data_IF_023847709683
#
_entry.id   IF_023847709683
#
_cell.length_a   1.000
_cell.length_b   1.000
_cell.length_c   1.000
_cell.angle_alpha   90.00
_cell.angle_beta   90.00
_cell.angle_gamma   90.00
#
_symmetry.space_group_name_H-M   'P 1'
#
loop_
_entity.id
_entity.type
_entity.pdbx_description
1 polymer ?
#
# COMPACT_ATOMS: atom_id res chain seq x y z
N UNK A 1 -12.57 0.50 -16.12
CA UNK A 1 -11.02 0.24 -15.22
C UNK A 1 -11.21 1.00 -14.10
N UNK A 2 -11.85 2.52 -14.21
CA UNK A 2 -11.84 3.60 -13.02
C UNK A 2 -13.53 2.51 -12.31
N UNK A 3 -14.43 1.95 -12.65
CA UNK A 3 -15.20 0.86 -11.98
C UNK A 3 -14.77 -0.10 -11.07
N UNK A 4 -13.88 -0.63 -11.88
CA UNK A 4 -13.18 -1.89 -11.07
C UNK A 4 -12.19 -1.34 -9.84
N UNK A 5 -11.66 -0.18 -9.93
CA UNK A 5 -10.85 0.57 -9.07
C UNK A 5 -11.51 0.87 -7.60
N UNK A 6 -12.78 1.88 -8.37
CA UNK A 6 -13.90 2.40 -7.24
C UNK A 6 -14.47 1.11 -6.13
N UNK A 7 -14.58 -0.10 -7.11
CA UNK A 7 -15.18 -1.41 -5.92
C UNK A 7 -13.88 -1.55 -5.27
N UNK A 8 -12.38 -1.60 -5.63
CA UNK A 8 -11.86 -1.85 -5.02
C UNK A 8 -11.17 -1.00 -3.50
N UNK A 9 -11.77 0.56 -3.94
CA UNK A 9 -11.94 1.12 -2.73
C UNK A 9 -12.52 1.10 -1.96
N UNK A 10 -13.92 0.50 -2.11
CA UNK A 10 -15.02 0.74 -1.47
C UNK A 10 -14.92 -0.34 -0.27
N UNK A 11 -14.61 -1.56 -0.96
CA UNK A 11 -14.06 -2.63 -0.26
C UNK A 11 -13.34 -2.66 0.88
N UNK A 12 -12.20 -2.18 0.69
CA UNK A 12 -11.09 -2.40 1.57
C UNK A 12 -11.35 -1.08 2.49
N UNK A 13 -11.91 0.28 1.96
CA UNK A 13 -12.57 1.05 3.11
C UNK A 13 -13.51 0.53 4.31
N UNK A 14 -14.42 0.03 3.69
CA UNK A 14 -15.51 -0.71 4.63
C UNK A 14 -14.54 -1.49 5.36
N UNK A 15 -14.33 -2.94 4.73
CA UNK A 15 -13.49 -3.73 5.49
C UNK A 15 -12.43 -3.04 7.03
N UNK A 16 -11.30 -2.34 6.52
CA UNK A 16 -10.40 -1.30 7.04
C UNK A 16 -11.52 -0.34 8.42
N UNK A 17 -12.41 0.05 7.94
CA UNK A 17 -13.00 0.84 8.68
C UNK A 17 -14.00 0.01 9.78
N UNK A 18 -14.29 -1.54 9.84
CA UNK A 18 -15.10 -2.46 10.50
C UNK A 18 -13.76 -2.73 11.61
N UNK A 19 -12.25 -2.61 10.91
CA UNK A 19 -11.36 -3.10 12.00
C UNK A 19 -11.08 -2.02 12.64
N UNK A 20 -11.22 -1.06 12.50
CA UNK A 20 -10.53 0.68 12.84
C UNK A 20 -9.36 0.87 12.58
N UNK A 21 -8.97 0.24 11.62
CA UNK A 21 -7.78 0.94 10.90
C UNK A 21 -7.77 2.38 10.18
N UNK A 22 -9.11 2.59 9.96
CA UNK A 22 -9.12 4.02 8.62
C UNK A 22 -10.10 4.38 9.20
N UNK A 23 -10.51 6.21 9.43
CA UNK A 23 -11.71 6.73 9.76
C UNK A 23 -12.99 6.82 8.47
N UNK A 24 -14.06 6.96 8.42
CA UNK A 24 -15.01 7.15 7.88
C UNK A 24 -14.77 8.09 6.58
N UNK A 25 -14.23 9.29 6.76
CA UNK A 25 -13.61 9.99 5.84
C UNK A 25 -12.11 9.80 5.25
N UNK A 26 -11.95 9.38 4.18
CA UNK A 26 -10.31 9.23 4.02
C UNK A 26 -9.52 10.29 3.79
N UNK A 27 -8.35 10.31 4.66
CA UNK A 27 -7.14 11.71 4.78
C UNK A 27 -6.88 12.24 2.98
N UNK A 28 -6.86 13.42 3.01
CA UNK A 28 -5.98 13.92 1.99
C UNK A 28 -4.32 13.88 2.07
N UNK A 29 -3.53 13.57 1.39
CA UNK A 29 -1.85 13.87 1.49
C UNK A 29 -1.32 14.02 0.15
N UNK A 30 -1.93 15.44 -0.29
CA UNK A 30 -1.09 14.91 -1.74
C UNK A 30 0.16 14.93 -2.07
N UNK A 31 1.32 15.53 -0.63
CA UNK A 31 2.57 14.84 -0.97
C UNK A 31 2.85 13.22 -1.49
N UNK A 32 1.69 12.79 -0.31
CA UNK A 32 1.93 11.48 -0.32
C UNK A 32 1.51 10.37 -1.37
N UNK A 33 0.28 10.64 -2.08
CA UNK A 33 -0.29 10.36 -3.12
C UNK A 33 -0.05 10.87 -4.63
N UNK A 34 0.92 12.39 -4.94
CA UNK A 34 1.74 12.66 -5.91
C UNK A 34 3.53 11.56 -5.81
N UNK A 35 3.40 10.33 -4.94
CA UNK A 35 4.43 10.01 -4.75
C UNK A 35 4.17 8.80 -5.72
N UNK A 36 3.20 8.28 -5.99
CA UNK A 36 2.09 6.96 -6.39
C UNK A 36 2.91 6.93 -7.71
N UNK A 37 2.95 7.66 -8.42
CA UNK A 37 3.50 7.37 -9.99
C UNK A 37 5.09 6.97 -9.91
N UNK A 38 5.56 7.31 -9.05
CA UNK A 38 7.43 7.10 -9.55
C UNK A 38 7.62 5.89 -8.59
N UNK A 39 6.72 5.82 -7.33
CA UNK A 39 6.74 4.34 -6.57
C UNK A 39 6.13 3.31 -7.34
N UNK A 40 5.11 3.44 -8.20
CA UNK A 40 4.56 2.24 -8.95
C UNK A 40 5.84 2.12 -10.20
N UNK A 41 5.68 3.11 -10.88
CA UNK A 41 6.93 2.38 -11.77
C UNK A 41 8.29 2.04 -11.67
N UNK A 42 8.70 2.19 -10.20
CA UNK A 42 9.85 1.64 -9.74
C UNK A 42 9.60 0.56 -8.91
N UNK A 43 8.38 -0.21 -8.58
CA UNK A 43 7.84 -1.03 -8.10
C UNK A 43 7.51 -2.52 -9.42
N UNK A 44 6.98 -2.22 -10.00
CA UNK A 44 6.08 -3.24 -10.79
C UNK A 44 7.31 -3.95 -11.50
N UNK A 45 8.71 -3.49 -11.89
CA UNK A 45 9.74 -5.15 -12.24
C UNK A 45 9.88 -6.01 -11.35
N UNK A 46 9.87 -5.40 -10.08
CA UNK A 46 9.74 -6.42 -9.02
C UNK A 46 8.52 -7.06 -8.94
N UNK A 47 6.98 -6.50 -8.29
CA UNK A 47 6.03 -7.19 -8.05
C UNK A 47 5.17 -7.82 -8.95
N UNK A 48 5.37 -7.50 -10.08
CA UNK A 48 5.06 -8.36 -11.61
C UNK A 48 5.60 -9.43 -11.44
N UNK A 49 6.74 -9.69 -11.22
CA UNK A 49 7.55 -11.04 -11.07
C UNK A 49 7.20 -11.89 -9.96
N UNK A 50 6.90 -11.69 -8.58
CA UNK A 50 6.62 -11.53 -7.83
C UNK A 50 5.02 -12.28 -7.80
N UNK A 51 4.28 -11.70 -8.43
CA UNK A 51 2.77 -11.78 -8.19
C UNK A 51 2.62 -13.19 -9.13
N UNK A 52 3.59 -14.02 -10.24
CA UNK A 52 3.14 -14.83 -10.39
C UNK A 52 3.12 -16.15 -9.51
N UNK A 53 4.00 -16.11 -8.95
CA UNK A 53 4.38 -17.42 -7.59
C UNK A 53 3.94 -16.81 -6.37
N UNK A 54 4.04 -15.58 -6.00
CA UNK A 54 3.56 -15.56 -4.35
C UNK A 54 2.62 -13.41 -4.82
N UNK A 55 1.29 -13.46 -5.00
CA UNK A 55 0.31 -12.48 -5.36
C UNK A 55 0.17 -11.74 -4.33
N UNK A 56 -0.07 -12.88 -2.98
CA UNK A 56 -0.26 -11.56 -1.84
C UNK A 56 0.86 -11.16 -1.17
N UNK A 57 1.82 -11.45 -1.31
CA UNK A 57 2.86 -10.69 -1.41
C UNK A 57 3.45 -9.64 -1.93
N UNK A 58 3.37 -9.75 -3.60
CA UNK A 58 3.21 -8.54 -4.63
C UNK A 58 2.43 -7.88 -3.99
N UNK A 59 1.27 -7.51 -3.54
CA UNK A 59 0.10 -6.81 -3.28
C UNK A 59 0.73 -6.27 -2.13
N UNK A 60 0.56 -7.22 -1.01
CA UNK A 60 1.34 -6.63 0.44
C UNK A 60 2.07 -5.79 0.52
N UNK A 61 2.77 -5.88 -0.14
CA UNK A 61 4.10 -5.12 0.04
C UNK A 61 4.00 -3.75 -0.65
N UNK A 62 2.73 -3.43 -1.50
CA UNK A 62 2.61 -2.22 -2.23
C UNK A 62 1.90 -1.32 -0.52
N UNK A 63 0.67 -2.42 0.11
CA UNK A 63 0.54 -1.65 1.81
C UNK A 63 1.58 -1.17 2.25
N UNK A 64 2.42 -1.95 2.52
CA UNK A 64 3.56 -1.86 3.35
C UNK A 64 4.10 -0.81 3.03
N UNK A 65 4.73 -0.23 1.97
CA UNK A 65 5.29 0.62 1.19
C UNK A 65 4.41 2.09 1.52
N UNK A 66 3.28 1.93 0.92
CA UNK A 66 2.11 3.46 1.61
C UNK A 66 2.00 3.81 2.75
N UNK A 67 2.24 2.72 3.79
CA UNK A 67 2.66 2.90 5.17
C UNK A 67 3.95 3.87 5.79
N UNK A 68 4.81 3.44 4.98
CA UNK A 68 5.95 3.43 5.21
C UNK A 68 6.73 4.90 4.45
N UNK A 69 5.82 5.76 3.19
CA UNK A 69 6.27 6.91 2.93
C UNK A 69 5.16 7.72 3.59
N UNK A 70 3.91 7.53 4.06
CA UNK A 70 3.51 8.37 5.05
C UNK A 70 4.07 8.64 6.13
N UNK A 71 4.76 7.59 7.14
CA UNK A 71 5.77 7.87 7.93
C UNK A 71 6.58 8.83 7.43
N UNK A 72 7.28 8.84 6.44
CA UNK A 72 8.55 9.44 5.96
C UNK A 72 8.02 10.98 5.50
N UNK A 73 6.56 11.17 5.37
CA UNK A 73 5.98 12.32 5.32
C UNK A 73 6.10 12.94 6.76
N UNK A 74 5.52 12.31 7.28
CA UNK A 74 5.36 12.90 8.80
C UNK A 74 6.79 13.06 9.48
N UNK A 75 7.51 12.82 9.21
CA UNK A 75 9.17 12.48 10.11
C UNK A 75 10.15 13.51 9.57
N UNK A 76 10.57 13.58 8.03
CA UNK A 76 11.53 14.26 7.58
C UNK A 76 11.46 13.98 5.66
N UNK A 77 9.91 14.52 5.46
CA UNK A 77 9.70 14.31 3.81
C UNK A 77 10.53 15.31 2.70
N UNK A 78 11.11 16.50 3.87
CA UNK A 78 12.14 17.23 2.67
C UNK A 78 13.40 16.31 2.29
N UNK A 79 14.15 15.51 3.24
CA UNK A 79 14.62 14.49 2.79
C UNK A 79 14.27 13.52 1.94
N UNK A 80 13.13 12.89 2.60
CA UNK A 80 12.67 11.53 1.56
C UNK A 80 12.39 11.78 0.40
N UNK A 81 11.61 12.83 0.34
CA UNK A 81 10.96 12.91 -1.16
C UNK A 81 11.95 13.78 -2.30
N UNK A 82 12.95 13.68 -1.98
CA UNK A 82 14.28 13.61 -2.78
C UNK A 82 15.31 13.52 -3.61
N UNK A 83 14.61 11.94 -2.96
CA UNK A 83 15.56 10.47 -3.25
C UNK A 83 15.20 10.29 -4.66
N UNK A 84 16.43 9.83 -5.37
CA UNK A 84 15.82 9.58 -6.37
C UNK A 84 15.05 8.86 -6.85
N UNK A 85 14.84 7.27 -6.29
CA UNK A 85 14.15 6.41 -6.18
C UNK A 85 13.65 6.09 -4.66
N UNK A 86 12.82 6.38 -4.11
CA UNK A 86 12.20 5.87 -3.04
C UNK A 86 12.10 4.54 -2.71
N UNK A 87 11.39 3.88 -3.38
CA UNK A 87 11.10 2.65 -3.36
C UNK A 87 12.71 1.75 -3.50
N UNK A 88 13.29 2.07 -4.01
CA UNK A 88 14.64 1.26 -4.13
C UNK A 88 15.26 1.73 -3.18
N UNK A 89 15.33 2.39 -2.49
CA UNK A 89 16.09 2.79 -0.65
C UNK A 89 15.07 2.08 0.25
N UNK A 90 13.93 2.07 -0.19
CA UNK A 90 13.28 1.28 1.04
C UNK A 90 13.87 -0.43 0.50
N UNK A 91 13.58 -0.81 -0.61
CA UNK A 91 13.70 -2.03 -0.76
C UNK A 91 15.59 -2.81 -0.54
N UNK A 92 15.88 -1.42 -0.71
CA UNK A 92 17.27 -2.41 -1.10
C UNK A 92 18.18 -1.99 0.57
N UNK A 93 17.36 -1.96 1.51
CA UNK A 93 17.81 -2.41 3.25
C UNK A 93 18.11 -3.54 3.67
N UNK A 94 17.11 -4.45 3.04
CA UNK A 94 17.26 -5.63 3.40
C UNK A 94 16.33 -6.60 2.39
N UNK A 95 16.62 -6.14 0.86
CA UNK A 95 15.86 -7.27 -0.15
C UNK A 95 14.35 -6.76 0.09
N UNK A 96 13.85 -7.18 -1.27
CA UNK A 96 12.33 -7.62 -1.58
C UNK A 96 12.27 -8.33 -0.57
N UNK A 97 12.30 -9.73 -0.66
CA UNK A 97 11.17 -10.47 0.41
C UNK A 97 11.24 -10.09 2.17
N UNK A 98 12.52 -9.63 2.49
CA UNK A 98 12.19 -9.05 3.51
C UNK A 98 11.83 -7.37 4.26
N UNK A 99 11.15 -6.70 3.05
CA UNK A 99 11.14 -5.56 2.99
C UNK A 99 9.71 -5.33 3.99
N UNK A 100 8.77 -6.10 3.63
CA UNK A 100 7.54 -6.02 5.04
C UNK A 100 8.72 -6.28 6.35
N UNK A 101 9.30 -6.82 6.56
CA UNK A 101 10.06 -7.09 8.32
C UNK A 101 10.77 -5.65 8.23
N UNK A 102 11.67 -5.24 7.39
CA UNK A 102 12.35 -3.85 7.34
C UNK A 102 11.24 -2.78 8.01
N UNK A 103 9.80 -2.36 7.15
CA UNK A 103 9.00 -1.36 7.29
C UNK A 103 8.65 -1.60 9.20
N UNK A 104 7.85 -2.76 8.75
CA UNK A 104 7.35 -3.07 10.27
C UNK A 104 8.40 -2.99 11.37
N UNK A 105 9.51 -3.35 11.59
CA UNK A 105 10.54 -2.86 12.58
C UNK A 105 11.56 -2.07 12.65
N UNK A 106 11.85 -1.51 11.38
CA UNK A 106 12.35 -0.06 11.29
C UNK A 106 11.97 1.13 11.00
N UNK A 107 10.73 0.93 10.22
CA UNK A 107 10.02 2.42 9.94
C UNK A 107 9.15 2.68 11.03
N UNK A 108 8.22 1.61 11.01
CA UNK A 108 6.95 1.50 11.92
C UNK A 108 7.03 1.63 13.77
N UNK A 109 8.24 0.45 13.35
CA UNK A 109 8.74 0.47 14.94
C UNK A 109 7.91 -0.38 16.10
N UNK A 110 6.70 -1.47 14.83
CA UNK A 110 5.70 -2.31 15.76
C UNK A 110 6.69 -3.64 16.50
N UNK A 111 5.96 -3.95 17.04
CA UNK A 111 6.52 -5.12 18.00
C UNK A 111 5.27 -6.02 18.80
N UNK A 112 5.44 -7.48 19.04
CA UNK A 112 4.66 -8.08 19.28
C UNK A 112 3.81 -7.95 18.79
N UNK A 113 2.56 -7.95 19.47
CA UNK A 113 1.05 -8.05 18.99
C UNK A 113 0.99 -7.70 18.07
N UNK A 114 0.96 -5.82 17.62
CA UNK A 114 1.20 -4.85 16.86
C UNK A 114 1.50 -5.22 15.44
N UNK A 115 2.57 -5.93 15.90
CA UNK A 115 2.97 -6.62 14.28
C UNK A 115 2.06 -7.79 14.00
N UNK A 116 1.53 -8.47 14.42
CA UNK A 116 0.76 -10.12 13.99
C UNK A 116 -0.14 -9.12 13.97
N UNK A 117 -0.79 -8.45 13.94
CA UNK A 117 -2.33 -7.65 14.39
C UNK A 117 -1.75 -7.06 12.84
N UNK A 118 -0.99 -6.26 12.29
CA UNK A 118 -0.74 -5.87 11.25
C UNK A 118 -0.60 -6.36 10.06
N UNK A 119 0.06 -7.88 10.10
CA UNK A 119 0.57 -8.75 8.93
C UNK A 119 -1.11 -9.22 8.71
N UNK A 120 -1.72 -9.79 9.73
CA UNK A 120 -3.15 -10.47 9.45
C UNK A 120 -4.08 -9.11 8.47
N UNK A 121 -4.04 -7.99 9.11
CA UNK A 121 -4.63 -6.84 8.00
C UNK A 121 -4.25 -7.03 6.86
N UNK A 122 -2.75 -6.44 6.39
CA UNK A 122 -2.20 -6.15 5.27
C UNK A 122 -2.71 -8.01 4.39
N UNK A 123 -2.68 -9.19 4.95
CA UNK A 123 -2.69 -10.33 4.20
C UNK A 123 -4.02 -10.12 3.72
N UNK A 124 -5.07 -9.86 4.73
CA UNK A 124 -6.70 -9.83 4.71
C UNK A 124 -7.07 -8.91 3.46
N UNK A 125 -6.36 -7.71 3.23
CA UNK A 125 -6.16 -6.71 2.48
C UNK A 125 -5.97 -6.78 0.93
N UNK A 126 -4.47 -8.09 0.93
CA UNK A 126 -4.09 -8.54 -0.50
C UNK A 126 -4.87 -9.63 -0.87
N UNK A 127 -5.65 -10.63 -0.29
CA UNK A 127 -6.59 -11.45 -0.23
C UNK A 127 -7.46 -11.01 -1.29
N UNK A 128 -8.46 -9.48 -0.43
CA UNK A 128 -9.32 -9.04 -1.02
C UNK A 128 -9.49 -8.68 -2.45
N UNK A 129 -8.19 -8.23 -2.77
CA UNK A 129 -8.38 -7.41 -3.88
C UNK A 129 -7.29 -8.18 -4.93
N UNK A 130 -7.09 -9.02 -4.63
CA UNK A 130 -6.54 -10.68 -5.42
C UNK A 130 -7.65 -11.08 -6.18
N UNK A 131 -8.83 -11.47 -5.32
CA UNK A 131 -9.61 -12.17 -5.54
C UNK A 131 -10.59 -11.52 -6.44
N UNK A 132 -10.65 -10.07 -5.97
CA UNK A 132 -11.55 -9.35 -6.80
C UNK A 132 -10.93 -8.76 -8.25
N UNK A 133 -9.72 -9.07 -8.54
CA UNK A 133 -8.77 -9.38 -9.63
C UNK A 133 -8.89 -10.14 -10.49
N UNK A 134 -9.34 -11.46 -9.94
CA UNK A 134 -9.54 -12.96 -10.73
C UNK A 134 -10.90 -13.02 -11.31
N UNK A 135 -11.75 -12.21 -10.45
CA UNK A 135 -13.32 -12.14 -10.96
C UNK A 135 -13.46 -11.55 -11.91
N UNK A 136 -12.75 -10.77 -12.41
CA UNK A 136 -12.88 -9.67 -13.19
C UNK A 136 -12.36 -10.90 -14.71
N UNK A 137 -11.46 -11.28 -14.69
CA UNK A 137 -11.08 -12.41 -15.53
C UNK A 137 -10.43 -11.57 -17.10
N UNK A 138 -9.75 -11.15 -16.46
CA UNK A 138 -8.88 -10.42 -17.92
C UNK A 138 -8.17 -11.48 -18.38
N UNK A 139 -7.34 -11.53 -20.12
CA UNK A 139 -6.84 -12.37 -20.10
C UNK A 139 -5.71 -11.80 -19.99
N UNK A 140 -4.68 -13.15 -19.26
CA UNK A 140 -3.05 -12.75 -19.03
C UNK A 140 -2.84 -12.45 -20.54
N UNK A 141 -1.49 -11.41 -19.75
CA UNK A 141 -0.59 -10.79 -20.48
C UNK A 141 -1.57 -9.79 -21.82
N UNK A 142 -2.52 -9.09 -21.01
CA UNK A 142 -2.75 -7.89 -22.02
C UNK A 142 -2.40 -6.59 -21.18
N UNK A 143 -3.01 -5.52 -21.68
CA UNK A 143 -2.95 -4.28 -21.27
C UNK A 143 -4.46 -4.33 -19.85
N UNK A 144 -5.14 -4.71 -20.14
CA UNK A 144 -6.35 -4.68 -19.09
C UNK A 144 -6.20 -5.10 -17.53
N UNK A 145 -5.50 -7.12 -18.33
CA UNK A 145 -4.90 -7.29 -17.53
C UNK A 145 -3.71 -6.39 -16.00
N UNK A 146 -3.44 -5.95 -16.57
CA UNK A 146 -2.16 -5.37 -16.01
C UNK A 146 -2.59 -3.98 -15.56
N UNK A 147 -3.54 -3.08 -16.11
CA UNK A 147 -4.52 -1.87 -15.64
C UNK A 147 -5.18 -2.24 -14.81
N UNK A 148 -5.50 -3.61 -14.17
CA UNK A 148 -6.00 -4.06 -12.87
C UNK A 148 -5.16 -4.63 -12.18
N UNK A 149 -4.03 -5.06 -12.29
CA UNK A 149 -2.75 -5.51 -11.71
C UNK A 149 -2.77 -4.03 -10.30
N UNK A 150 -2.26 -2.90 -11.87
CA UNK A 150 -2.13 -1.76 -11.17
C UNK A 150 -2.97 -0.83 -10.48
N UNK A 151 -4.16 -0.80 -10.71
CA UNK A 151 -5.03 -0.45 -10.06
C UNK A 151 -5.56 -1.38 -8.14
N UNK A 152 -4.97 -2.30 -8.49
CA UNK A 152 -5.07 -2.92 -7.14
C UNK A 152 -3.72 -2.20 -6.36
N UNK A 153 -2.67 -2.38 -6.61
CA UNK A 153 -1.40 -1.86 -5.99
C UNK A 153 -1.94 -0.32 -6.05
N UNK A 154 -2.51 0.54 -6.81
CA UNK A 154 -3.08 1.77 -6.17
C UNK A 154 -3.75 2.20 -4.65
N UNK A 155 -4.97 1.00 -5.13
CA UNK A 155 -5.84 1.12 -4.25
C UNK A 155 -4.69 0.81 -2.50
N UNK A 156 -4.00 -0.61 -2.70
CA UNK A 156 -3.47 -0.77 -1.38
C UNK A 156 -2.20 0.45 -0.79
N UNK A 157 -1.52 0.76 -1.72
CA UNK A 157 -0.95 1.59 -1.49
C UNK A 157 -1.51 3.02 -0.40
N UNK A 158 -2.48 3.70 -1.18
CA UNK A 158 -3.68 4.50 -0.80
C UNK A 158 -3.88 3.82 1.23
N UNK A 159 -4.29 3.25 0.67
CA UNK A 159 -5.11 2.32 1.98
C UNK A 159 -4.18 2.35 3.56
N UNK A 160 -2.77 2.04 2.79
CA UNK A 160 -1.57 1.97 3.99
C UNK A 160 -1.28 3.34 4.41
N UNK A 161 -1.16 4.08 3.34
CA UNK A 161 -0.83 5.53 4.03
C UNK A 161 -2.06 5.75 4.55
N UNK A 162 -3.18 5.70 4.10
CA UNK A 162 -4.38 5.62 5.17
C UNK A 162 -4.20 5.67 6.62
N UNK A 163 -4.14 4.43 6.70
CA UNK A 163 -3.65 3.66 8.07
C UNK A 163 -2.80 4.33 8.59
N UNK A 164 -1.46 4.51 8.30
CA UNK A 164 -0.66 4.95 9.16
C UNK A 164 -0.95 6.66 9.44
N UNK A 165 -1.70 7.32 8.34
CA UNK A 165 -1.82 8.62 8.88
C UNK A 165 -2.84 8.41 10.18
N UNK A 166 -3.71 7.87 10.15
CA UNK A 166 -4.64 7.42 11.28
C UNK A 166 -3.94 7.10 12.47
N UNK A 167 -2.53 6.34 12.05
CA UNK A 167 -1.44 5.99 13.75
C UNK A 167 -1.22 7.15 14.08
N UNK A 168 -0.64 8.20 13.20
CA UNK A 168 -0.02 9.23 13.48
C UNK A 168 -0.98 10.44 13.76
N UNK A 169 -2.09 9.95 14.47
CA UNK A 169 -2.87 11.32 14.80
C UNK A 169 -3.80 11.93 13.65
N UNK A 170 -3.18 11.51 12.32
CA UNK A 170 -3.45 13.14 11.43
C UNK A 170 -5.07 12.08 10.76
N UNK A 171 -6.41 13.19 10.78
CA UNK A 171 -7.32 12.83 10.69
C UNK A 171 -8.10 14.24 9.79
N UNK A 172 -8.74 13.93 8.55
CA UNK A 172 -9.55 15.14 8.22
C UNK A 172 -9.84 15.88 8.72
N UNK A 173 -10.96 15.38 9.54
CA UNK A 173 -11.92 16.07 10.71
C UNK A 173 -11.07 17.45 11.94
N UNK A 174 -9.62 16.87 11.63
CA UNK A 174 -8.46 18.03 12.33
C UNK A 174 -8.16 19.04 11.62
N UNK A 175 -8.37 19.34 10.35
CA UNK A 175 -7.43 20.02 9.04
C UNK A 175 -8.51 21.39 9.00
N UNK A 176 -9.26 21.96 9.87
CA UNK A 176 -10.09 23.24 9.80
C UNK A 176 -9.30 24.35 10.52
#
# INVERSE_FOLDING_TARGET
>A
MEEFEEKLHQDLHQFLLSMKEVDERMPECPDVEGKWEEIAKAYIPDGIREFQDFPSASLGWMMYIGMAVAKYWDTEWEIYSRLENLYAYIRDKRGYDSMDEYIREEVLLLKGVDFTVLEKVVGECASRVYNALMRQRFEPGTKEAFNGYVACLHQLYLMGAAMQLKRMGYHMTKIN
#
